data_IF_977237606809
#
_entry.id   IF_977237606809
#
_cell.length_a   1.000
_cell.length_b   1.000
_cell.length_c   1.000
_cell.angle_alpha   90.00
_cell.angle_beta   90.00
_cell.angle_gamma   90.00
#
_symmetry.space_group_name_H-M   'P 1'
#
loop_
_entity.id
_entity.type
_entity.pdbx_description
1 polymer ?
#
# COMPACT_ATOMS: atom_id res chain seq x y z
N UNK A 1 26.24 -8.18 5.58
CA UNK A 1 27.19 -7.56 4.58
C UNK A 1 26.60 -6.35 4.36
N UNK A 2 27.97 -5.31 4.21
CA UNK A 2 27.53 -3.84 4.05
C UNK A 2 27.74 -4.01 2.52
N UNK A 3 26.39 -3.10 2.04
CA UNK A 3 26.76 -3.24 0.73
C UNK A 3 27.02 -1.67 0.78
N UNK A 4 28.34 -1.74 -0.72
CA UNK A 4 28.82 -0.12 -1.04
C UNK A 4 27.88 0.67 -2.09
N UNK A 5 26.81 0.90 -1.97
CA UNK A 5 26.13 1.25 -2.89
C UNK A 5 24.85 2.26 -1.79
N UNK A 6 24.55 4.27 -2.59
CA UNK A 6 23.57 4.42 -2.46
C UNK A 6 22.45 3.43 -1.83
N UNK A 7 21.85 3.70 -0.73
CA UNK A 7 20.36 2.93 -0.20
C UNK A 7 19.31 3.89 -0.29
N UNK A 8 18.18 3.67 -0.21
CA UNK A 8 16.66 4.37 0.16
C UNK A 8 16.39 3.35 0.89
N UNK A 9 15.92 4.29 1.81
CA UNK A 9 14.84 3.15 2.74
C UNK A 9 13.53 4.10 3.01
N UNK A 10 12.48 2.93 2.84
CA UNK A 10 10.86 3.63 2.83
C UNK A 10 10.17 2.67 4.37
N UNK A 11 9.34 3.72 4.23
CA UNK A 11 8.52 3.29 5.40
C UNK A 11 7.58 4.16 6.01
N UNK A 12 6.76 3.93 7.29
CA UNK A 12 6.63 5.00 8.04
C UNK A 12 7.27 5.69 9.19
N UNK A 13 8.29 5.22 9.57
CA UNK A 13 8.96 5.89 10.65
C UNK A 13 9.64 6.72 10.08
N UNK A 14 9.96 7.79 10.82
CA UNK A 14 10.81 9.12 10.91
C UNK A 14 11.95 9.45 10.40
N UNK A 15 12.71 8.04 10.27
CA UNK A 15 14.24 8.16 10.04
C UNK A 15 14.08 7.70 8.71
N UNK A 16 12.98 7.01 8.08
CA UNK A 16 13.07 6.96 6.29
C UNK A 16 13.41 7.61 5.29
N UNK A 17 14.35 7.48 4.43
CA UNK A 17 14.46 8.64 3.38
C UNK A 17 13.07 9.08 2.44
N UNK A 18 12.30 7.81 2.00
CA UNK A 18 10.87 7.80 2.50
C UNK A 18 10.10 7.38 2.49
N UNK A 19 9.10 8.36 3.39
CA UNK A 19 8.34 8.40 4.57
C UNK A 19 6.65 8.29 3.64
N UNK A 20 6.14 7.65 4.33
CA UNK A 20 4.23 7.81 4.14
C UNK A 20 3.78 8.44 5.38
N UNK A 21 2.56 9.07 5.67
CA UNK A 21 1.78 9.29 6.42
C UNK A 21 0.51 8.86 6.36
N UNK A 22 0.06 7.81 6.74
CA UNK A 22 -1.50 7.52 6.31
C UNK A 22 -2.91 8.56 6.58
N UNK A 23 -3.85 8.83 5.08
CA UNK A 23 -4.58 10.12 5.68
C UNK A 23 -6.33 9.05 5.37
N UNK A 24 -6.52 8.10 5.03
CA UNK A 24 -7.48 7.44 5.13
C UNK A 24 -6.78 5.55 4.85
N UNK A 25 -7.45 5.05 5.39
CA UNK A 25 -7.30 3.46 5.20
C UNK A 25 -8.66 3.02 4.88
N UNK A 26 -9.24 2.93 3.65
CA UNK A 26 -10.56 2.17 2.93
C UNK A 26 -10.04 1.60 2.15
N UNK A 27 -11.12 0.71 1.28
CA UNK A 27 -11.09 0.02 -0.03
C UNK A 27 -10.04 1.24 -0.89
N UNK A 28 -9.29 2.07 -0.67
CA UNK A 28 -8.73 2.96 -1.20
C UNK A 28 -7.88 3.64 -0.09
N UNK A 29 -6.56 3.92 -0.29
CA UNK A 29 -5.54 4.25 0.54
C UNK A 29 -5.06 5.69 0.26
N UNK A 30 -5.20 6.20 1.30
CA UNK A 30 -4.55 7.70 0.95
C UNK A 30 -3.68 7.76 1.96
N UNK A 31 -2.36 8.77 1.51
CA UNK A 31 -1.20 9.02 2.38
C UNK A 31 -0.23 9.90 1.92
N UNK A 32 0.10 10.90 2.92
CA UNK A 32 1.37 11.62 2.21
C UNK A 32 2.48 10.94 2.36
N UNK A 33 3.51 11.33 1.08
CA UNK A 33 4.78 11.07 1.25
C UNK A 33 5.53 12.45 1.33
N UNK A 34 6.80 12.20 2.16
CA UNK A 34 7.86 12.33 2.53
C UNK A 34 9.09 12.41 2.14
N UNK A 35 9.96 13.40 1.76
CA UNK A 35 11.34 13.37 1.79
C UNK A 35 12.43 13.56 2.60
N UNK A 36 13.00 13.33 3.66
CA UNK A 36 13.03 14.22 4.99
C UNK A 36 12.28 14.75 5.53
N UNK A 37 12.34 16.04 5.45
CA UNK A 37 11.44 17.16 6.00
C UNK A 37 10.25 18.10 4.60
N UNK A 38 10.39 17.37 3.68
CA UNK A 38 9.78 18.10 2.62
C UNK A 38 8.43 16.83 2.47
N UNK A 39 7.41 17.48 2.59
CA UNK A 39 6.45 16.72 1.96
C UNK A 39 6.19 17.29 0.37
N UNK A 40 6.41 15.82 -0.27
CA UNK A 40 6.08 15.86 -1.61
C UNK A 40 4.86 16.04 -2.79
N UNK A 41 3.94 15.16 -1.62
CA UNK A 41 2.17 15.21 -1.86
C UNK A 41 1.72 14.66 -1.49
N UNK A 42 0.40 13.89 -1.87
CA UNK A 42 -0.69 13.04 -1.57
C UNK A 42 -0.55 11.83 -2.64
N UNK A 43 -0.53 10.74 -2.20
CA UNK A 43 -1.13 9.61 -3.15
C UNK A 43 -2.52 9.15 -2.54
N UNK A 44 -2.81 8.37 -3.80
CA UNK A 44 -4.01 8.05 -3.69
C UNK A 44 -4.07 6.65 -4.72
N UNK A 45 -4.10 5.63 -3.57
CA UNK A 45 -4.13 4.29 -4.25
C UNK A 45 -5.38 3.22 -3.96
N UNK A 46 -5.73 2.63 -5.12
CA UNK A 46 -6.98 2.17 -5.31
C UNK A 46 -6.73 0.69 -4.90
N UNK A 47 -5.87 0.32 -3.62
CA UNK A 47 -5.75 -0.93 -2.87
C UNK A 47 -5.67 -0.59 -1.24
N UNK A 48 -6.26 -1.82 -0.77
CA UNK A 48 -6.33 -1.41 0.90
C UNK A 48 -4.91 -1.80 1.32
N UNK A 49 -4.78 -1.42 2.70
CA UNK A 49 -3.88 -1.46 3.50
C UNK A 49 -2.69 -1.36 3.33
N UNK A 50 -1.86 -0.95 5.15
CA UNK A 50 -0.30 -0.46 4.79
C UNK A 50 0.42 -1.32 4.31
N UNK A 51 0.58 -2.53 4.13
CA UNK A 51 1.52 -3.39 3.06
C UNK A 51 1.63 -2.87 1.87
N UNK A 52 0.28 -2.21 0.91
CA UNK A 52 0.62 -1.84 -0.08
C UNK A 52 0.53 -0.25 -0.14
N UNK A 53 0.54 0.23 0.96
CA UNK A 53 1.28 1.94 0.98
C UNK A 53 3.07 1.89 0.77
N UNK A 54 3.61 0.43 1.94
CA UNK A 54 5.14 0.46 1.27
C UNK A 54 5.44 -0.12 0.42
N UNK A 55 4.46 -1.04 -0.57
CA UNK A 55 4.65 -1.30 -2.05
C UNK A 55 5.02 -0.32 -2.81
N UNK A 56 4.40 0.88 -2.70
CA UNK A 56 3.97 2.26 -3.05
C UNK A 56 5.06 3.15 -3.27
N UNK A 57 5.48 2.75 -2.03
CA UNK A 57 6.73 4.07 -1.40
C UNK A 57 8.20 3.22 -2.20
N UNK A 58 7.98 2.19 -2.61
CA UNK A 58 9.07 0.87 -3.02
C UNK A 58 9.31 1.38 -4.24
N UNK A 59 7.84 1.24 -5.03
CA UNK A 59 7.89 1.75 -6.49
C UNK A 59 8.34 3.55 -6.87
N UNK A 60 8.08 4.35 -5.98
CA UNK A 60 8.29 5.59 -5.93
C UNK A 60 9.58 5.71 -5.89
N UNK A 61 10.22 4.99 -4.42
CA UNK A 61 11.90 5.31 -4.53
C UNK A 61 12.60 4.76 -6.17
N UNK A 62 11.87 3.56 -6.18
CA UNK A 62 12.17 3.12 -7.68
C UNK A 62 12.50 3.95 -8.92
N UNK A 63 11.33 4.60 -8.58
CA UNK A 63 11.02 5.50 -10.43
C UNK A 63 11.91 6.81 -9.98
N UNK A 64 11.92 7.48 -8.88
CA UNK A 64 12.77 8.70 -8.47
C UNK A 64 14.63 8.31 -8.82
N UNK A 65 14.66 7.02 -8.79
CA UNK A 65 16.15 6.40 -8.41
C UNK A 65 16.28 6.20 -10.40
N UNK A 66 15.14 6.53 -11.26
CA UNK A 66 14.80 6.34 -12.59
C UNK A 66 14.51 7.83 -12.99
N UNK A 67 14.84 9.00 -12.24
CA UNK A 67 14.81 10.48 -12.89
C UNK A 67 13.14 10.09 -13.13
N UNK A 68 12.10 9.75 -12.80
CA UNK A 68 10.20 10.04 -13.03
C UNK A 68 10.51 10.47 -11.65
N UNK A 69 9.68 12.14 -11.60
CA UNK A 69 9.07 12.92 -10.95
C UNK A 69 8.08 12.35 -10.51
N UNK A 70 8.02 12.59 -9.20
CA UNK A 70 6.70 12.16 -8.09
C UNK A 70 5.58 12.84 -8.58
N UNK A 71 5.11 13.46 -9.00
CA UNK A 71 3.99 13.78 -9.25
C UNK A 71 3.55 12.57 -10.88
N UNK A 72 4.09 12.18 -11.74
CA UNK A 72 3.74 11.14 -12.54
C UNK A 72 4.06 9.82 -11.51
N UNK A 73 4.70 9.40 -10.69
CA UNK A 73 4.39 8.59 -9.73
C UNK A 73 2.93 8.71 -8.93
N UNK A 74 2.43 9.84 -8.84
CA UNK A 74 1.35 9.91 -8.01
C UNK A 74 0.43 9.41 -8.81
N UNK A 75 0.21 10.24 -10.37
CA UNK A 75 -0.96 9.85 -11.31
C UNK A 75 -0.70 8.52 -11.80
N UNK A 76 0.31 7.52 -11.84
CA UNK A 76 -0.02 6.32 -11.97
C UNK A 76 -0.16 5.35 -10.97
N UNK A 77 -0.01 5.53 -9.71
CA UNK A 77 -0.72 5.19 -8.62
C UNK A 77 -2.23 5.30 -8.42
N UNK A 78 -2.31 6.04 -8.83
CA UNK A 78 -4.47 6.57 -9.01
C UNK A 78 -5.05 5.71 -9.47
N UNK A 79 -4.25 5.58 -10.85
CA UNK A 79 -4.58 5.11 -11.71
C UNK A 79 -4.29 2.97 -11.89
N UNK A 80 -3.66 2.69 -10.68
CA UNK A 80 -3.47 1.42 -10.40
C UNK A 80 -4.66 0.27 -10.77
N UNK A 81 -4.65 -0.27 -12.10
CA UNK A 81 -5.89 -1.21 -11.85
C UNK A 81 -5.36 -2.69 -10.58
N UNK A 82 -4.12 -2.71 -10.20
CA UNK A 82 -4.59 -3.38 -9.07
C UNK A 82 -3.68 -5.26 -9.29
N UNK A 83 -3.66 -5.75 -8.81
CA UNK A 83 -3.42 -7.04 -9.13
C UNK A 83 -3.85 -8.38 -8.94
N UNK A 84 -4.61 -9.27 -9.65
CA UNK A 84 -5.19 -10.18 -9.33
C UNK A 84 -4.57 -11.46 -7.95
N UNK A 85 -5.93 -11.84 -7.39
CA UNK A 85 -5.83 -12.28 -5.71
C UNK A 85 -4.58 -11.12 -4.82
N UNK A 86 -4.57 -10.30 -5.16
CA UNK A 86 -3.90 -8.83 -3.92
C UNK A 86 -4.94 -8.22 -3.48
N UNK A 87 -6.01 -8.41 -2.35
CA UNK A 87 -6.88 -8.16 -1.65
C UNK A 87 -8.24 -8.19 -2.82
N UNK A 88 -8.47 -8.50 -3.77
CA UNK A 88 -8.93 -9.02 -4.96
C UNK A 88 -10.54 -8.86 -4.33
N UNK A 89 -11.51 -7.41 -4.44
CA UNK A 89 -13.01 -7.75 -4.37
C UNK A 89 -13.75 -8.34 -5.59
N UNK A 90 -14.59 -9.89 -5.68
CA UNK A 90 -14.64 -10.68 -6.53
C UNK A 90 -16.26 -10.46 -6.38
N UNK A 91 -17.18 -9.73 -5.39
CA UNK A 91 -18.64 -9.46 -5.57
C UNK A 91 -18.99 -9.42 -4.01
N UNK A 92 -20.27 -9.34 -3.87
CA UNK A 92 -21.09 -9.79 -2.59
C UNK A 92 -22.29 -10.09 -2.98
N UNK A 93 -22.84 -11.01 -2.03
CA UNK A 93 -23.98 -11.34 -2.32
C UNK A 93 -25.00 -12.33 -1.02
N UNK A 94 -26.03 -11.84 -0.87
CA UNK A 94 -26.75 -12.47 0.29
C UNK A 94 -26.06 -11.53 1.81
N UNK A 95 -25.82 -10.20 1.38
CA UNK A 95 -24.95 -9.57 2.51
C UNK A 95 -23.57 -10.42 2.82
N UNK A 96 -22.96 -11.23 2.10
CA UNK A 96 -21.50 -11.77 2.44
C UNK A 96 -20.62 -11.23 1.24
N UNK A 97 -19.85 -10.37 1.43
CA UNK A 97 -18.21 -10.02 0.50
C UNK A 97 -17.28 -10.91 0.21
N UNK A 98 -16.91 -11.51 -1.20
CA UNK A 98 -16.16 -11.77 -1.40
C UNK A 98 -14.75 -11.57 -1.68
N UNK A 99 -13.51 -11.53 -0.95
CA UNK A 99 -12.26 -11.10 -1.72
C UNK A 99 -11.22 -12.26 -1.65
N UNK A 100 -10.54 -12.14 -2.81
CA UNK A 100 -9.36 -13.33 -3.35
C UNK A 100 -8.06 -12.67 -2.59
N UNK A 101 -7.42 -13.39 -2.04
CA UNK A 101 -5.96 -13.22 -1.58
C UNK A 101 -5.09 -13.97 -2.00
N UNK A 102 -3.59 -13.83 -1.85
CA UNK A 102 -2.96 -15.04 -2.63
C UNK A 102 -1.79 -15.18 -1.33
N UNK A 103 -2.05 -14.40 0.08
CA UNK A 103 -1.28 -13.99 0.83
C UNK A 103 -1.27 -15.84 1.47
N UNK A 104 0.21 -16.14 1.82
CA UNK A 104 0.01 -17.90 1.89
C UNK A 104 1.27 -17.87 2.99
N UNK A 105 2.11 -17.10 3.17
CA UNK A 105 3.21 -16.99 4.28
C UNK A 105 2.08 -16.21 5.30
N UNK A 106 2.44 -16.49 7.24
CA UNK A 106 2.30 -16.13 8.03
C UNK A 106 1.53 -14.42 8.05
N UNK A 107 2.69 -13.50 8.02
CA UNK A 107 2.87 -12.21 7.40
C UNK A 107 2.02 -11.72 6.75
N UNK A 108 1.90 -11.95 5.28
CA UNK A 108 0.92 -12.00 4.45
C UNK A 108 -0.49 -12.14 4.81
N UNK A 109 -1.23 -13.04 5.69
CA UNK A 109 -2.16 -13.55 6.04
C UNK A 109 -2.36 -12.71 7.12
N UNK A 110 -1.53 -12.62 7.99
CA UNK A 110 -1.92 -11.20 9.03
C UNK A 110 -2.20 -10.07 8.59
N UNK A 111 -1.51 -9.85 7.48
CA UNK A 111 -1.68 -8.53 6.64
C UNK A 111 -3.31 -8.47 6.15
N UNK A 112 -3.67 -9.70 5.38
CA UNK A 112 -4.68 -9.61 4.57
C UNK A 112 -5.62 -9.08 5.93
N UNK A 113 -5.70 -10.12 6.84
CA UNK A 113 -6.59 -9.84 7.78
C UNK A 113 -6.98 -8.08 8.80
N UNK A 114 -6.04 -7.87 8.97
CA UNK A 114 -5.55 -6.82 9.11
C UNK A 114 -6.35 -5.36 8.17
N UNK A 115 -6.23 -5.59 7.15
CA UNK A 115 -7.04 -4.64 6.33
C UNK A 115 -8.60 -4.81 5.74
N UNK A 116 -8.84 -6.38 5.68
CA UNK A 116 -9.96 -6.67 5.73
C UNK A 116 -11.31 -6.17 7.54
N UNK A 117 -9.95 -6.14 8.68
CA UNK A 117 -10.74 -5.22 9.85
C UNK A 117 -10.94 -3.71 9.00
N UNK A 118 -10.15 -3.42 8.88
CA UNK A 118 -10.05 -1.80 8.74
C UNK A 118 -10.96 -1.25 7.72
N UNK A 119 -11.12 -1.96 6.69
CA UNK A 119 -12.24 -1.71 5.35
C UNK A 119 -13.40 -2.32 5.49
N UNK A 120 -14.16 -3.41 6.49
CA UNK A 120 -15.07 -3.54 7.01
C UNK A 120 -15.45 -4.37 8.67
N UNK A 121 -15.30 -2.63 9.08
CA UNK A 121 -15.62 -2.56 10.17
C UNK A 121 -16.94 -3.26 10.69
N UNK A 122 -16.98 -4.25 12.18
CA UNK A 122 -17.50 -4.79 12.57
C UNK A 122 -18.01 -6.15 11.79
N UNK A 123 -17.91 -6.55 10.74
CA UNK A 123 -17.90 -7.91 9.86
C UNK A 123 -17.75 -8.39 10.69
N UNK A 124 -18.10 -9.79 10.43
CA UNK A 124 -17.02 -10.91 10.96
C UNK A 124 -16.30 -11.79 9.29
N UNK A 125 -15.21 -12.24 9.72
CA UNK A 125 -14.11 -12.52 8.91
C UNK A 125 -14.14 -14.00 9.18
N UNK A 126 -14.36 -14.67 7.46
CA UNK A 126 -14.00 -16.08 7.40
C UNK A 126 -12.80 -16.22 6.81
N UNK A 127 -11.96 -16.90 7.09
CA UNK A 127 -10.56 -17.15 6.11
C UNK A 127 -10.68 -18.95 6.19
N UNK A 128 -10.74 -19.26 4.47
CA UNK A 128 -10.49 -20.40 4.21
C UNK A 128 -9.66 -21.13 3.09
#
# INVERSE_FOLDING_TARGET
PRIKRPVLTYGFAADNHLRAVPLESGLRSRFEVWRGDEKLGEVSLPQPGRHNILNALAAIGAAMAADIGFERCAEGLDGFGGVGRRFEFKGEKGGVTVVDDYGHHPAEIAATLATARQVFPGRRIVAA
#
